data_IF_746627595403
#
_entry.id   IF_746627595403
#
_cell.length_a   1.000
_cell.length_b   1.000
_cell.length_c   1.000
_cell.angle_alpha   90.00
_cell.angle_beta   90.00
_cell.angle_gamma   90.00
#
_symmetry.space_group_name_H-M   'P 1'
#
loop_
_entity.id
_entity.type
_entity.pdbx_description
1 polymer ?
#
# COMPACT_ATOMS: atom_id res chain seq x y z
N UNK A 1 32.88 40.33 -5.74
CA UNK A 1 33.88 38.61 -5.28
C UNK A 1 33.92 38.46 -4.00
N UNK A 2 34.53 39.07 -3.37
CA UNK A 2 35.43 38.70 -2.08
C UNK A 2 33.62 38.96 -0.85
N UNK A 3 32.87 39.84 -0.73
CA UNK A 3 31.83 39.97 0.10
C UNK A 3 31.19 38.45 0.23
N UNK A 4 30.98 38.07 -1.16
CA UNK A 4 30.12 36.76 -1.49
C UNK A 4 30.45 35.71 -0.39
N UNK A 5 31.65 35.40 -0.57
CA UNK A 5 32.64 34.60 -0.20
C UNK A 5 32.89 34.60 1.68
N UNK A 6 32.88 36.44 2.21
CA UNK A 6 32.56 36.54 3.21
C UNK A 6 31.18 36.32 4.15
N UNK A 7 29.69 36.12 3.35
CA UNK A 7 28.75 36.44 3.67
C UNK A 7 28.45 34.68 3.51
N UNK A 8 29.01 33.87 2.79
CA UNK A 8 29.20 32.04 2.74
C UNK A 8 30.06 31.24 4.29
N UNK A 9 31.22 32.18 4.24
CA UNK A 9 31.72 31.64 5.70
C UNK A 9 31.29 32.18 6.58
N UNK A 10 31.04 33.42 7.11
CA UNK A 10 29.60 33.87 8.18
C UNK A 10 28.34 32.84 8.53
N UNK A 11 27.72 32.47 7.33
CA UNK A 11 26.67 31.64 7.29
C UNK A 11 27.20 30.06 7.99
N UNK A 12 27.86 29.77 6.82
CA UNK A 12 28.48 28.61 7.57
C UNK A 12 29.00 28.52 8.87
N UNK A 13 29.32 29.21 9.45
CA UNK A 13 30.24 29.86 11.02
C UNK A 13 28.60 29.95 11.99
N UNK A 14 27.97 30.56 11.34
CA UNK A 14 26.62 30.18 12.06
C UNK A 14 25.75 29.49 11.97
N UNK A 15 25.74 28.60 11.08
CA UNK A 15 25.00 27.09 11.03
C UNK A 15 25.82 26.14 12.32
N UNK A 16 27.63 26.73 12.42
CA UNK A 16 28.21 25.78 13.42
C UNK A 16 28.09 25.75 15.08
N UNK A 17 27.78 27.44 15.07
CA UNK A 17 27.48 28.13 16.31
C UNK A 17 26.75 28.37 16.94
N UNK A 18 25.61 28.09 16.38
CA UNK A 18 24.30 27.96 16.80
C UNK A 18 23.88 27.34 17.83
N UNK A 19 23.18 26.71 19.14
CA UNK A 19 23.66 25.87 20.21
C UNK A 19 21.95 25.04 19.73
N UNK A 20 21.05 25.95 19.07
CA UNK A 20 20.17 25.57 18.53
C UNK A 20 20.27 24.24 17.10
N UNK A 21 20.77 24.54 16.67
CA UNK A 21 21.04 23.84 15.02
C UNK A 21 21.81 22.49 15.64
N UNK A 22 22.44 22.85 16.71
CA UNK A 22 23.29 21.22 17.15
C UNK A 22 22.39 20.48 18.32
N UNK A 23 21.38 21.40 18.83
CA UNK A 23 20.56 20.76 19.29
C UNK A 23 19.31 19.76 18.55
N UNK A 24 18.85 20.80 16.99
CA UNK A 24 18.45 19.90 16.24
C UNK A 24 18.75 19.03 14.89
N UNK A 25 20.11 18.84 15.15
CA UNK A 25 20.92 17.62 15.19
C UNK A 25 21.08 16.65 15.58
N UNK A 26 21.47 16.92 17.06
CA UNK A 26 21.40 16.42 18.35
C UNK A 26 19.82 15.58 18.11
N UNK A 27 19.06 16.12 18.19
CA UNK A 27 17.12 15.37 18.44
C UNK A 27 17.14 14.83 16.97
N UNK A 28 17.31 14.81 15.86
CA UNK A 28 17.60 14.08 14.51
C UNK A 28 18.65 13.23 14.91
N UNK A 29 19.38 13.04 15.23
CA UNK A 29 20.65 12.06 15.69
C UNK A 29 19.93 11.01 16.30
N UNK A 30 19.48 11.47 17.71
CA UNK A 30 18.71 10.61 18.87
C UNK A 30 17.61 10.12 18.07
N UNK A 31 16.28 10.66 17.64
CA UNK A 31 14.99 10.34 16.62
C UNK A 31 15.52 9.48 15.62
N UNK A 32 16.82 9.40 14.99
CA UNK A 32 16.70 8.80 13.83
C UNK A 32 17.52 7.15 14.61
N UNK A 33 18.66 7.57 16.12
CA UNK A 33 19.21 5.89 16.86
C UNK A 33 17.71 5.59 17.21
N UNK A 34 16.94 6.20 17.90
CA UNK A 34 15.93 5.94 18.83
C UNK A 34 15.03 4.52 17.72
N UNK A 35 14.70 5.40 16.26
CA UNK A 35 14.16 4.98 14.83
C UNK A 35 14.74 3.28 14.84
N UNK A 36 16.13 3.67 15.05
CA UNK A 36 16.96 2.30 14.16
C UNK A 36 17.17 1.43 15.28
N UNK A 37 16.89 1.56 16.67
CA UNK A 37 16.71 0.82 17.79
C UNK A 37 15.25 0.24 17.96
N UNK A 38 13.96 0.83 17.15
CA UNK A 38 13.09 0.30 17.21
C UNK A 38 13.18 -0.55 15.92
N UNK A 39 13.46 -0.02 15.09
CA UNK A 39 14.03 -1.12 13.86
C UNK A 39 14.98 -2.49 14.37
N UNK A 40 15.54 -2.34 15.62
CA UNK A 40 16.48 -3.66 15.84
C UNK A 40 16.17 -4.38 16.59
N UNK A 41 14.55 -4.92 16.92
CA UNK A 41 14.13 -5.77 17.48
C UNK A 41 14.94 -6.96 16.78
N UNK A 42 15.28 -7.60 17.52
CA UNK A 42 15.68 -9.55 16.53
C UNK A 42 13.95 -9.87 16.62
N UNK A 43 13.53 -10.06 15.69
CA UNK A 43 11.82 -11.19 15.66
C UNK A 43 12.18 -12.62 16.16
N UNK A 44 11.34 -12.75 16.89
CA UNK A 44 11.49 -14.29 17.53
C UNK A 44 11.46 -15.26 16.54
N UNK A 45 12.14 -16.57 17.04
CA UNK A 45 11.80 -17.47 16.08
C UNK A 45 10.71 -17.82 15.68
N UNK A 46 9.65 -17.73 15.96
CA UNK A 46 8.04 -17.74 15.81
C UNK A 46 7.57 -17.10 14.76
N UNK A 47 7.82 -15.68 14.91
CA UNK A 47 7.59 -14.61 13.84
C UNK A 47 8.49 -14.94 12.69
N UNK A 48 10.09 -15.24 12.85
CA UNK A 48 10.44 -16.07 11.31
C UNK A 48 10.00 -16.97 10.61
N UNK A 49 9.60 -17.80 11.41
CA UNK A 49 8.94 -18.88 10.70
C UNK A 49 7.45 -18.44 10.11
N UNK A 50 6.33 -17.79 11.00
CA UNK A 50 5.46 -17.08 10.40
C UNK A 50 5.82 -16.25 8.76
N UNK A 51 6.63 -15.26 9.52
CA UNK A 51 7.01 -14.52 7.84
C UNK A 51 7.19 -15.57 6.71
N UNK A 52 8.33 -16.43 7.10
CA UNK A 52 7.95 -17.18 5.67
C UNK A 52 7.67 -18.12 5.11
N UNK A 53 6.82 -18.53 6.46
CA UNK A 53 5.21 -19.37 5.70
C UNK A 53 4.38 -18.15 5.42
N UNK A 54 4.34 -16.91 5.29
CA UNK A 54 3.13 -16.07 4.51
C UNK A 54 3.92 -15.61 3.14
N UNK A 55 5.25 -15.52 3.49
CA UNK A 55 5.68 -15.08 1.77
C UNK A 55 6.56 -15.86 1.23
N UNK A 56 6.32 -17.24 1.73
CA UNK A 56 7.10 -18.49 1.08
C UNK A 56 6.30 -18.85 -0.19
N UNK A 57 6.42 -19.62 -0.59
CA UNK A 57 5.93 -19.98 -2.51
C UNK A 57 4.25 -20.92 -2.25
N UNK A 58 4.15 -21.09 -1.01
CA UNK A 58 2.57 -21.79 -0.37
C UNK A 58 1.58 -20.22 -0.64
N UNK A 59 0.22 -20.56 -1.21
CA UNK A 59 -0.40 -19.92 -1.02
C UNK A 59 -1.78 -20.09 0.30
N UNK A 60 -1.88 -21.37 0.62
CA UNK A 60 -2.75 -21.42 2.20
C UNK A 60 -2.67 -20.13 2.70
N UNK A 61 -1.04 -20.52 3.81
CA UNK A 61 -0.74 -19.87 4.73
C UNK A 61 -0.79 -18.13 3.94
N UNK A 62 -0.91 -17.47 3.36
CA UNK A 62 -1.20 -16.45 1.97
C UNK A 62 -2.71 -15.91 2.96
N UNK A 63 -3.59 -17.07 1.92
CA UNK A 63 -4.90 -16.89 2.05
C UNK A 63 -5.30 -16.93 3.40
N UNK A 64 -5.20 -17.04 4.28
CA UNK A 64 -5.15 -17.25 5.45
C UNK A 64 -5.06 -15.78 6.50
N UNK A 65 -4.17 -15.99 5.60
CA UNK A 65 -2.98 -14.22 6.18
C UNK A 65 -4.03 -13.31 5.91
N UNK A 66 -4.39 -13.28 4.36
CA UNK A 66 -5.45 -12.02 4.09
C UNK A 66 -6.69 -11.78 4.73
N UNK A 67 -7.65 -13.45 5.12
CA UNK A 67 -8.56 -13.69 5.70
C UNK A 67 -8.77 -12.54 7.15
N UNK A 68 -7.69 -12.84 7.78
CA UNK A 68 -7.28 -12.61 9.46
C UNK A 68 -7.20 -11.12 9.54
N UNK A 69 -6.51 -10.73 8.13
CA UNK A 69 -5.95 -9.28 8.09
C UNK A 69 -7.23 -8.42 7.65
N UNK A 70 -8.14 -9.04 6.85
CA UNK A 70 -8.89 -8.11 6.54
C UNK A 70 -10.45 -8.45 7.65
N UNK A 71 -10.26 -9.13 8.11
CA UNK A 71 -10.58 -8.95 9.60
C UNK A 71 -10.66 -7.90 10.74
N UNK A 72 -9.08 -7.78 10.64
CA UNK A 72 -8.57 -6.66 11.27
C UNK A 72 -9.16 -5.11 11.09
N UNK A 73 -9.43 -5.23 9.63
CA UNK A 73 -9.71 -3.71 9.12
C UNK A 73 -11.09 -3.57 9.47
N UNK A 74 -12.26 -4.25 9.10
CA UNK A 74 -13.46 -4.59 9.20
C UNK A 74 -13.55 -3.99 10.50
N UNK A 75 -13.26 -3.26 11.60
CA UNK A 75 -13.43 -3.27 13.27
C UNK A 75 -14.90 -2.67 13.38
N UNK A 76 -15.34 -4.05 13.59
CA UNK A 76 -17.53 -3.54 13.99
C UNK A 76 -17.61 -2.58 14.80
N UNK A 77 -18.60 -1.51 14.33
CA UNK A 77 -19.20 -0.11 15.03
C UNK A 77 -19.64 -1.47 16.27
N UNK A 78 -19.57 -1.36 17.83
CA UNK A 78 -20.25 -2.04 18.95
C UNK A 78 -21.78 -2.20 18.55
N UNK A 79 -22.65 -3.44 18.12
CA UNK A 79 -23.82 -3.52 18.52
C UNK A 79 -23.82 -4.15 19.89
N UNK A 80 -24.88 -3.02 20.56
CA UNK A 80 -25.17 -2.87 21.85
C UNK A 80 -25.90 -4.30 22.91
N UNK A 81 -25.96 -5.31 21.73
CA UNK A 81 -26.73 -6.21 21.62
C UNK A 81 -25.54 -7.88 21.96
N UNK A 82 -24.27 -7.43 21.45
CA UNK A 82 -23.43 -8.72 20.80
C UNK A 82 -23.02 -9.44 22.22
N UNK A 83 -23.00 -9.07 23.66
CA UNK A 83 -22.10 -9.49 24.76
C UNK A 83 -22.26 -11.11 24.97
N UNK A 84 -22.60 -12.06 24.04
CA UNK A 84 -23.06 -13.30 24.57
C UNK A 84 -22.27 -14.39 23.77
N UNK A 85 -21.17 -14.25 22.69
CA UNK A 85 -20.18 -15.63 22.83
C UNK A 85 -18.81 -14.98 23.59
N UNK A 86 -18.10 -15.21 24.86
CA UNK A 86 -17.45 -14.91 24.99
C UNK A 86 -16.21 -15.79 24.62
N UNK A 87 -16.35 -17.30 24.38
CA UNK A 87 -15.50 -17.87 24.50
C UNK A 87 -14.59 -18.32 22.98
N UNK A 88 -15.73 -18.02 21.05
CA UNK A 88 -15.12 -18.20 20.16
C UNK A 88 -14.90 -16.91 19.32
N UNK A 89 -15.13 -15.56 20.71
CA UNK A 89 -14.69 -14.40 19.89
C UNK A 89 -13.03 -14.10 20.75
N UNK A 90 -12.44 -14.62 21.68
CA UNK A 90 -10.87 -14.49 22.37
C UNK A 90 -10.10 -15.20 21.07
N UNK A 91 -10.56 -16.60 20.28
CA UNK A 91 -9.58 -17.26 19.42
C UNK A 91 -9.11 -16.56 18.44
N UNK A 92 -10.79 -15.96 17.56
CA UNK A 92 -10.80 -14.90 16.44
C UNK A 92 -10.37 -13.74 16.92
N UNK A 93 -9.86 -13.06 17.63
CA UNK A 93 -9.62 -11.77 17.95
C UNK A 93 -7.70 -12.40 18.06
N UNK A 94 -7.46 -13.29 18.94
CA UNK A 94 -6.18 -13.73 18.67
C UNK A 94 -5.27 -14.02 17.61
N UNK A 95 -6.24 -14.44 16.62
CA UNK A 95 -5.61 -14.77 15.42
C UNK A 95 -5.75 -13.49 14.01
N UNK A 96 -6.49 -12.41 14.58
CA UNK A 96 -6.61 -11.08 13.84
C UNK A 96 -5.17 -10.53 14.80
N UNK A 97 -4.88 -10.28 15.75
CA UNK A 97 -4.29 -9.67 16.13
C UNK A 97 -2.84 -9.85 16.32
N UNK A 98 -3.01 -11.54 15.62
CA UNK A 98 -1.28 -12.04 15.04
C UNK A 98 -1.04 -11.53 13.53
N UNK A 99 -1.76 -11.52 12.76
CA UNK A 99 -2.40 -11.21 11.48
C UNK A 99 -1.99 -9.56 11.33
N UNK A 100 -2.62 -9.25 11.99
CA UNK A 100 -1.86 -7.64 12.57
C UNK A 100 -0.76 -7.67 12.60
N UNK A 101 0.02 -7.84 13.38
CA UNK A 101 1.30 -7.85 13.94
C UNK A 101 2.31 -8.06 12.62
N UNK A 102 1.74 -9.34 12.54
CA UNK A 102 2.52 -9.90 10.79
C UNK A 102 2.84 -9.10 10.22
N UNK A 103 1.69 -8.66 9.70
CA UNK A 103 1.90 -7.46 8.22
C UNK A 103 2.63 -6.27 9.02
N UNK A 104 2.64 -5.60 10.47
CA UNK A 104 3.58 -4.36 10.34
C UNK A 104 4.76 -4.87 10.59
N UNK A 105 5.24 -5.89 11.07
CA UNK A 105 6.74 -6.78 10.84
C UNK A 105 7.17 -6.76 9.27
N UNK A 106 6.63 -7.47 8.29
CA UNK A 106 6.62 -7.73 7.09
C UNK A 106 6.49 -6.47 6.55
N UNK A 107 5.86 -5.26 6.63
CA UNK A 107 5.91 -3.54 5.93
C UNK A 107 6.93 -3.09 6.61
N UNK A 108 7.57 -3.51 7.79
CA UNK A 108 8.99 -2.76 8.43
C UNK A 108 10.19 -3.57 7.79
N UNK A 109 10.54 -4.76 7.47
CA UNK A 109 11.50 -5.75 7.54
C UNK A 109 11.09 -5.79 6.02
N UNK A 110 10.16 -6.12 5.21
CA UNK A 110 10.11 -6.75 3.76
C UNK A 110 9.16 -5.95 2.79
N UNK A 111 9.34 -4.82 2.99
CA UNK A 111 7.96 -3.91 2.28
C UNK A 111 7.66 -4.63 0.74
N UNK A 112 9.09 -4.70 0.13
CA UNK A 112 8.90 -5.10 -1.27
C UNK A 112 8.64 -6.91 -1.75
N UNK A 113 8.95 -7.49 -0.56
CA UNK A 113 8.35 -9.16 -0.64
C UNK A 113 7.15 -9.05 -0.59
N UNK A 114 6.78 -8.14 0.15
CA UNK A 114 5.39 -8.54 1.06
C UNK A 114 4.36 -7.92 -0.30
N UNK A 115 4.84 -6.34 -1.19
CA UNK A 115 3.47 -5.91 -1.96
C UNK A 115 4.10 -6.79 -3.44
N UNK A 116 5.25 -7.50 -3.39
CA UNK A 116 5.08 -8.18 -4.73
C UNK A 116 4.14 -10.06 -4.14
N UNK A 117 4.67 -10.07 -3.41
CA UNK A 117 3.20 -11.55 -2.39
C UNK A 117 2.33 -11.22 -2.76
N UNK A 118 1.56 -10.13 -2.34
CA UNK A 118 0.23 -9.55 -2.95
C UNK A 118 -0.27 -9.43 -4.37
N UNK A 119 0.96 -8.96 -5.04
CA UNK A 119 1.07 -9.07 -6.77
C UNK A 119 0.52 -9.84 -7.55
N UNK A 120 0.94 -11.19 -7.01
CA UNK A 120 1.63 -12.40 -7.31
C UNK A 120 0.43 -13.84 -7.14
N UNK A 121 -0.43 -12.73 -6.10
CA UNK A 121 -1.73 -13.44 -5.68
C UNK A 121 -2.92 -12.94 -6.60
N UNK A 122 -2.63 -12.01 -6.65
CA UNK A 122 -3.74 -11.38 -7.43
C UNK A 122 -3.90 -11.93 -8.97
N UNK A 123 -2.51 -12.30 -9.56
CA UNK A 123 -2.23 -12.57 -10.57
C UNK A 123 -2.81 -14.47 -10.70
N UNK A 124 -2.44 -15.09 -10.06
CA UNK A 124 -2.68 -16.62 -9.79
C UNK A 124 -4.12 -17.16 -9.29
N UNK A 125 -4.80 -15.95 -8.42
CA UNK A 125 -5.49 -16.50 -7.49
C UNK A 125 -7.33 -16.82 -8.61
N UNK A 126 -7.72 -17.58 -8.59
CA UNK A 126 -9.18 -18.03 -8.96
C UNK A 126 -10.23 -17.66 -8.19
N UNK A 127 -10.46 -17.39 -6.84
CA UNK A 127 -11.13 -16.74 -5.88
C UNK A 127 -11.09 -15.27 -6.02
N UNK A 128 -13.04 -14.94 -5.97
CA UNK A 128 -13.36 -13.48 -6.38
C UNK A 128 -13.29 -12.78 -5.00
N UNK A 129 -13.44 -13.72 -3.98
CA UNK A 129 -13.46 -13.18 -2.75
C UNK A 129 -12.29 -12.17 -1.91
N UNK A 130 -11.02 -13.89 -2.53
CA UNK A 130 -9.77 -13.62 -1.74
C UNK A 130 -9.21 -12.43 -2.45
N UNK A 131 -9.25 -12.15 -3.39
CA UNK A 131 -8.64 -11.07 -4.72
C UNK A 131 -9.03 -10.20 -4.19
N UNK A 132 -10.64 -9.91 -3.90
CA UNK A 132 -11.00 -8.42 -3.45
C UNK A 132 -10.24 -7.70 -2.04
N UNK A 133 -10.28 -8.98 -1.36
CA UNK A 133 -9.13 -8.21 -0.07
C UNK A 133 -8.33 -8.44 -0.29
N UNK A 134 -7.60 -8.77 -0.88
CA UNK A 134 -6.16 -8.27 -1.41
C UNK A 134 -5.80 -7.00 -1.71
N UNK A 135 -7.11 -7.24 -2.87
CA UNK A 135 -7.09 -5.77 -3.81
C UNK A 135 -7.18 -4.73 -3.10
N UNK A 136 -7.86 -4.58 -1.53
CA UNK A 136 -8.19 -3.32 -0.41
C UNK A 136 -7.10 -3.58 -0.15
N UNK A 137 -6.47 -4.14 0.76
CA UNK A 137 -5.52 -4.44 1.67
C UNK A 137 -3.82 -3.92 1.05
N UNK A 138 -4.15 -4.18 -0.48
CA UNK A 138 -2.95 -3.87 -0.98
C UNK A 138 -3.19 -1.88 -1.28
N UNK A 139 -4.20 -1.98 -1.66
CA UNK A 139 -4.95 -0.60 -1.72
C UNK A 139 -3.72 0.64 -0.60
N UNK A 140 -4.46 0.17 0.62
CA UNK A 140 -4.23 0.52 1.78
C UNK A 140 -2.90 0.78 2.05
N UNK A 141 -2.54 -0.54 1.69
CA UNK A 141 -1.07 -0.21 1.50
C UNK A 141 -0.02 0.71 1.21
N UNK A 142 -0.79 1.06 -0.05
CA UNK A 142 0.55 1.63 -1.22
C UNK A 142 -0.33 3.33 -0.57
N UNK A 143 -1.53 3.61 -0.35
CA UNK A 143 -2.07 4.86 -0.53
C UNK A 143 -2.16 5.40 0.86
N UNK A 144 -2.41 4.71 2.41
CA UNK A 144 -2.45 4.81 3.56
C UNK A 144 -1.76 4.81 4.68
N UNK A 145 0.04 4.29 3.76
CA UNK A 145 0.39 4.06 4.83
C UNK A 145 2.02 4.60 4.69
N UNK A 146 2.23 5.11 6.46
CA UNK A 146 3.58 5.88 6.30
C UNK A 146 4.93 5.19 5.72
N UNK A 147 4.73 3.50 6.26
CA UNK A 147 6.36 3.23 5.98
C UNK A 147 6.22 2.50 4.77
N UNK A 148 5.10 2.03 4.23
CA UNK A 148 5.21 1.29 2.60
C UNK A 148 4.23 2.27 2.27
N UNK A 149 4.78 3.26 1.67
CA UNK A 149 4.23 4.03 0.63
C UNK A 149 4.56 3.76 -1.17
N UNK A 150 4.45 3.92 -1.62
CA UNK A 150 4.21 3.76 -3.36
C UNK A 150 5.25 4.41 -3.79
N UNK A 151 5.65 5.65 -3.23
CA UNK A 151 6.87 6.03 -3.85
C UNK A 151 8.01 5.08 -2.83
N UNK A 152 8.29 4.72 -1.74
CA UNK A 152 9.16 3.88 -0.87
C UNK A 152 9.91 2.69 -1.79
N UNK A 153 8.75 2.11 -2.56
CA UNK A 153 9.12 0.97 -3.46
C UNK A 153 9.84 1.02 -4.27
N UNK A 154 11.16 0.15 -4.89
CA UNK A 154 11.56 0.09 -6.05
C UNK A 154 10.95 0.09 -7.48
N UNK A 155 11.24 1.08 -8.58
CA UNK A 155 10.66 1.12 -9.90
C UNK A 155 10.29 -0.26 -10.72
N UNK A 156 10.80 -0.86 -10.32
CA UNK A 156 10.65 -2.44 -10.55
C UNK A 156 9.37 -3.11 -10.23
N UNK A 157 9.48 -2.72 -8.63
CA UNK A 157 8.15 -3.26 -8.04
C UNK A 157 7.02 -2.36 -8.99
N UNK A 158 6.80 -0.88 -8.46
CA UNK A 158 5.77 -0.61 -8.92
C UNK A 158 5.41 -1.06 -10.23
N UNK A 159 6.33 -1.37 -11.88
CA UNK A 159 6.21 -1.73 -12.64
C UNK A 159 5.59 -3.01 -12.83
N UNK A 160 5.71 -3.87 -11.34
CA UNK A 160 5.11 -5.31 -11.93
C UNK A 160 3.80 -5.26 -10.99
N UNK A 161 3.27 -4.18 -10.42
CA UNK A 161 2.01 -3.96 -9.84
C UNK A 161 1.21 -2.79 -10.83
N UNK A 162 1.50 -2.51 -11.08
CA UNK A 162 0.73 -1.44 -12.50
C UNK A 162 0.38 -2.97 -13.68
N UNK A 163 1.34 -3.79 -13.82
CA UNK A 163 1.25 -4.59 -14.94
C UNK A 163 -0.22 -5.33 -14.36
N UNK A 164 0.18 -6.15 -13.35
CA UNK A 164 -0.44 -6.97 -12.71
C UNK A 164 -2.08 -6.34 -12.33
N UNK A 165 -2.07 -5.59 -12.15
CA UNK A 165 -3.67 -4.42 -12.09
C UNK A 165 -4.00 -4.46 -13.48
N UNK A 166 -3.26 -4.13 -14.48
CA UNK A 166 -4.39 -3.78 -15.73
C UNK A 166 -4.43 -5.54 -16.29
N UNK A 167 -3.18 -6.41 -16.53
CA UNK A 167 -3.58 -7.68 -16.67
C UNK A 167 -4.66 -8.49 -15.96
N UNK A 168 -5.55 -7.62 -14.91
CA UNK A 168 -6.39 -8.90 -14.44
C UNK A 168 -7.29 -8.23 -14.61
N UNK A 169 -7.92 -6.63 -14.52
CA UNK A 169 -8.56 -5.71 -15.44
C UNK A 169 -9.15 -6.36 -17.16
N UNK A 170 -8.46 -6.73 -17.83
CA UNK A 170 -7.89 -7.32 -19.07
C UNK A 170 -8.76 -8.79 -18.88
N UNK A 171 -8.57 -9.76 -17.58
CA UNK A 171 -9.17 -10.80 -17.28
C UNK A 171 -10.40 -11.13 -16.75
N UNK A 172 -10.84 -10.02 -16.53
CA UNK A 172 -11.86 -9.95 -15.63
C UNK A 172 -13.07 -10.88 -15.92
N UNK A 173 -13.61 -11.73 -15.28
CA UNK A 173 -14.82 -12.33 -15.87
C UNK A 173 -16.09 -11.79 -15.04
N UNK A 174 -16.17 -10.46 -13.89
CA UNK A 174 -17.34 -10.76 -13.37
C UNK A 174 -16.93 -9.10 -13.20
N UNK A 175 -17.74 -8.58 -12.37
CA UNK A 175 -18.35 -7.20 -11.97
C UNK A 175 -17.54 -7.03 -10.77
N UNK A 176 -15.98 -6.60 -10.30
CA UNK A 176 -14.71 -6.77 -9.71
C UNK A 176 -14.81 -5.01 -9.25
N UNK A 177 -15.50 -4.48 -9.01
CA UNK A 177 -16.02 -3.06 -8.28
C UNK A 177 -14.57 -2.62 -7.82
N UNK A 178 -14.10 -3.13 -6.87
CA UNK A 178 -12.95 -3.22 -6.19
C UNK A 178 -11.93 -3.17 -6.28
N UNK A 179 -11.33 -4.03 -7.77
CA UNK A 179 -10.11 -3.67 -8.49
C UNK A 179 -10.00 -2.52 -9.44
N UNK A 180 -11.45 -2.19 -9.94
CA UNK A 180 -11.48 -1.46 -10.71
C UNK A 180 -11.31 0.57 -9.72
N UNK A 181 -12.14 0.51 -8.69
CA UNK A 181 -12.14 1.57 -7.52
C UNK A 181 -10.18 1.82 -7.17
N UNK A 182 -9.64 0.42 -6.92
CA UNK A 182 -8.35 0.67 -6.21
C UNK A 182 -7.36 1.11 -7.57
N UNK A 183 -7.64 0.31 -9.16
CA UNK A 183 -6.67 1.48 -9.37
C UNK A 183 -7.10 2.75 -9.73
N UNK A 184 -8.31 3.08 -9.72
CA UNK A 184 -8.77 4.43 -10.33
C UNK A 184 -7.90 5.02 -8.92
N UNK A 185 -8.20 4.82 -7.20
CA UNK A 185 -7.69 5.61 -6.51
C UNK A 185 -6.17 5.77 -6.27
N UNK A 186 -5.57 4.73 -6.71
CA UNK A 186 -3.94 4.66 -7.05
C UNK A 186 -3.99 5.68 -8.26
N UNK A 187 -4.35 6.18 -9.15
CA UNK A 187 -3.94 6.11 -10.66
C UNK A 187 -4.19 7.86 -9.96
N UNK A 188 -5.67 8.05 -9.68
CA UNK A 188 -5.69 9.46 -8.67
C UNK A 188 -4.47 10.05 -8.15
N UNK A 189 -3.64 9.49 -7.47
CA UNK A 189 -3.39 9.98 -6.08
C UNK A 189 -1.39 10.16 -7.06
N UNK A 190 -1.43 9.15 -7.85
CA UNK A 190 -0.21 9.41 -8.96
C UNK A 190 -0.28 10.41 -10.33
N UNK A 191 -1.69 10.91 -10.38
CA UNK A 191 -1.76 11.93 -11.31
C UNK A 191 -1.01 12.99 -11.61
N UNK A 192 -0.70 14.01 -10.41
CA UNK A 192 0.23 15.54 -10.87
C UNK A 192 1.62 14.80 -11.06
N UNK A 193 2.15 13.60 -11.19
CA UNK A 193 3.46 13.48 -11.52
C UNK A 193 3.63 12.46 -12.80
N UNK A 194 2.17 12.43 -13.53
CA UNK A 194 2.08 11.41 -14.35
C UNK A 194 3.02 10.34 -14.38
N UNK A 195 2.84 9.39 -13.54
CA UNK A 195 3.70 8.57 -12.74
C UNK A 195 3.39 6.96 -13.43
N UNK A 196 2.28 7.21 -14.23
CA UNK A 196 1.60 5.96 -14.73
C UNK A 196 1.07 6.28 -16.45
N UNK A 197 1.50 6.59 -17.14
CA UNK A 197 1.57 6.80 -18.47
C UNK A 197 0.81 5.94 -19.28
N UNK A 198 0.84 4.40 -19.05
CA UNK A 198 -0.01 3.53 -19.95
C UNK A 198 -1.22 3.11 -19.17
N UNK A 199 -1.49 3.64 -18.38
CA UNK A 199 -3.29 3.93 -17.49
C UNK A 199 -4.46 4.09 -18.91
N UNK A 200 -4.03 5.25 -19.36
CA UNK A 200 -5.05 5.75 -20.15
C UNK A 200 -4.69 5.22 -22.04
N UNK A 201 -3.73 5.04 -22.45
CA UNK A 201 -4.08 3.81 -23.35
C UNK A 201 -4.64 2.83 -23.38
N UNK A 202 -4.43 1.64 -22.26
CA UNK A 202 -5.14 0.83 -21.68
C UNK A 202 -6.60 0.68 -21.78
N UNK A 203 -6.78 1.54 -21.08
CA UNK A 203 -8.54 1.98 -20.55
C UNK A 203 -9.37 2.46 -22.21
N UNK A 204 -8.12 2.83 -23.15
CA UNK A 204 -8.84 3.60 -24.28
C UNK A 204 -9.39 2.23 -25.12
N UNK A 205 -8.00 1.25 -25.21
CA UNK A 205 -8.02 -0.57 -25.55
C UNK A 205 -9.24 -1.35 -25.21
N UNK A 206 -9.47 -1.02 -23.79
CA UNK A 206 -10.70 -1.52 -22.98
C UNK A 206 -12.01 -1.08 -23.65
N UNK A 207 -12.16 0.21 -23.77
CA UNK A 207 -13.34 0.35 -24.29
C UNK A 207 -13.79 0.10 -26.13
N UNK A 208 -12.51 0.59 -26.34
CA UNK A 208 -12.98 0.81 -28.55
C UNK A 208 -12.81 -1.09 -28.64
N UNK A 209 -11.47 -1.89 -27.81
CA UNK A 209 -10.87 -3.23 -28.54
C UNK A 209 -12.33 -4.11 -29.16
N UNK A 210 -12.36 -4.24 -29.92
CA UNK A 210 -13.22 -5.08 -30.58
C UNK A 210 -13.67 -6.65 -29.56
N UNK A 211 -12.54 -7.11 -29.07
CA UNK A 211 -12.32 -8.23 -28.35
C UNK A 211 -12.07 -8.01 -27.06
N UNK A 212 -12.44 -6.70 -26.68
CA UNK A 212 -12.85 -6.61 -25.05
C UNK A 212 -14.24 -6.94 -24.65
N UNK A 213 -14.25 -7.54 -23.55
CA UNK A 213 -15.54 -8.51 -22.77
C UNK A 213 -16.00 -7.15 -22.20
N UNK A 214 -17.28 -7.32 -21.98
CA UNK A 214 -18.69 -5.99 -21.40
C UNK A 214 -17.74 -5.53 -20.19
N UNK A 215 -16.62 -6.88 -19.09
CA UNK A 215 -16.58 -6.48 -17.46
C UNK A 215 -15.18 -5.80 -18.06
N UNK A 216 -14.46 -5.66 -18.78
CA UNK A 216 -13.63 -4.77 -18.78
C UNK A 216 -14.04 -3.28 -19.06
N UNK A 217 -14.84 -3.36 -20.39
CA UNK A 217 -15.85 -2.12 -20.94
C UNK A 217 -16.00 -0.99 -19.22
N UNK A 218 -17.07 -2.03 -18.47
CA UNK A 218 -17.44 -1.05 -17.44
C UNK A 218 -16.49 -1.00 -16.59
N UNK A 219 -15.19 -1.75 -15.89
CA UNK A 219 -14.19 -1.54 -15.42
C UNK A 219 -13.59 0.07 -15.99
N UNK A 220 -13.38 0.14 -17.17
CA UNK A 220 -12.83 0.84 -18.02
C UNK A 220 -13.45 2.16 -17.39
N UNK A 221 -14.73 2.18 -17.89
CA UNK A 221 -15.79 3.72 -17.28
C UNK A 221 -16.08 3.43 -16.17
N UNK A 222 -15.67 3.18 -15.49
CA UNK A 222 -16.09 2.97 -14.03
C UNK A 222 -14.79 3.51 -13.09
N UNK A 223 -13.81 3.59 -14.06
CA UNK A 223 -12.14 4.17 -13.41
C UNK A 223 -12.13 5.07 -14.13
N UNK A 224 -12.46 5.36 -15.44
CA UNK A 224 -12.45 6.78 -16.21
C UNK A 224 -13.45 7.81 -15.16
N UNK A 225 -14.87 7.16 -14.70
CA UNK A 225 -15.61 7.92 -13.69
C UNK A 225 -14.85 8.51 -12.80
N UNK A 226 -14.47 7.49 -11.73
CA UNK A 226 -13.69 8.52 -10.27
C UNK A 226 -12.89 9.02 -11.02
N UNK A 227 -11.65 8.91 -12.04
CA UNK A 227 -10.48 9.83 -12.09
C UNK A 227 -11.01 10.94 -12.76
N UNK A 228 -12.67 11.44 -13.68
CA UNK A 228 -12.70 12.44 -13.80
C UNK A 228 -13.39 13.08 -12.53
N UNK A 229 -13.65 12.85 -11.56
CA UNK A 229 -14.51 13.37 -10.45
C UNK A 229 -12.89 13.66 -9.33
N UNK A 230 -12.21 13.08 -9.25
CA UNK A 230 -10.54 13.58 -8.84
C UNK A 230 -9.83 14.11 -9.26
N UNK A 231 -9.69 14.41 -10.58
CA UNK A 231 -9.06 15.69 -11.67
C UNK A 231 -9.66 16.81 -11.73
N UNK A 232 -11.16 16.64 -11.55
CA UNK A 232 -12.74 17.81 -11.35
C UNK A 232 -12.61 18.43 -9.98
N UNK A 233 -12.17 17.98 -9.29
CA UNK A 233 -11.75 18.67 -7.84
C UNK A 233 -10.53 19.18 -7.65
N UNK A 234 -9.57 18.87 -8.27
CA UNK A 234 -8.43 19.94 -8.63
C UNK A 234 -8.28 20.60 -9.24
N UNK A 235 -9.38 20.86 -10.38
CA UNK A 235 -9.47 21.50 -11.39
C UNK A 235 -10.28 23.01 -11.59
N UNK A 236 -10.97 22.78 -10.39
CA UNK A 236 -11.62 24.32 -10.17
C UNK A 236 -10.93 25.26 -9.42
N UNK A 237 -10.59 26.23 -10.09
CA UNK A 237 -10.08 27.73 -9.57
C UNK A 237 -11.12 28.23 -8.39
N UNK A 238 -10.34 28.64 -7.33
CA UNK A 238 -10.89 29.38 -6.66
C UNK A 238 -10.73 31.18 -7.15
#
# INVERSE_FOLDING_TARGET
MVLLSFLWIQLTLFMFTHPIVLVVKNLISVLSLSLSLITDTELTQFQKDQMEAILGPDWNPFETFITNLMESFEEKKPDPFENLNSDNMSSSNEKVSEAKLMFNIMKQKNPESLVIKFANFLRSSNDIDLREKCVIILNKLLTEDDLCTWFNLSGSTQSIIKSVLLDRISLEASDNIELSYTVAKMAASFLPDNSWPELLPFLYQCVTGSSSNNYTKVSAFFILGILAEEIGETMVPC
#
